data_IF_676699805129
#
_entry.id   IF_676699805129
#
_cell.length_a   1.000
_cell.length_b   1.000
_cell.length_c   1.000
_cell.angle_alpha   90.00
_cell.angle_beta   90.00
_cell.angle_gamma   90.00
#
_symmetry.space_group_name_H-M   'P 1'
#
loop_
_entity.id
_entity.type
_entity.pdbx_description
1 polymer ?
#
# COMPACT_ATOMS: atom_id res chain seq x y z
N UNK A 1 -5.97 1.96 9.61
CA UNK A 1 -7.62 1.22 9.63
C UNK A 1 -8.75 2.18 8.79
N UNK A 2 -8.65 3.43 9.59
CA UNK A 2 -9.57 4.77 8.80
C UNK A 2 -9.76 4.55 7.16
N UNK A 3 -8.15 4.81 7.10
CA UNK A 3 -8.15 5.58 5.91
C UNK A 3 -8.58 4.42 4.32
N UNK A 4 -8.18 3.17 4.81
CA UNK A 4 -8.31 2.02 4.03
C UNK A 4 -9.52 1.75 4.20
N UNK A 5 -10.47 1.25 4.93
CA UNK A 5 -11.89 1.51 4.74
C UNK A 5 -12.42 2.14 4.11
N UNK A 6 -12.36 3.22 3.87
CA UNK A 6 -13.06 4.31 3.33
C UNK A 6 -12.45 4.28 1.63
N UNK A 7 -11.41 3.85 1.07
CA UNK A 7 -10.75 3.46 0.41
C UNK A 7 -11.18 2.42 -0.95
N UNK A 8 -11.17 1.54 0.42
CA UNK A 8 -11.86 -0.24 -0.17
C UNK A 8 -13.13 -0.17 -0.62
N UNK A 9 -13.58 -0.23 0.71
CA UNK A 9 -15.05 -0.68 1.02
C UNK A 9 -16.25 -0.05 -0.17
N UNK A 10 -16.59 -0.90 -0.67
CA UNK A 10 -18.01 -0.59 -1.64
C UNK A 10 -19.02 -0.04 -1.17
N UNK A 11 -19.77 1.32 -1.74
CA UNK A 11 -20.62 1.89 -0.95
C UNK A 11 -21.92 1.22 -1.04
N UNK A 12 -22.03 -0.09 -0.36
CA UNK A 12 -22.97 -0.62 -0.37
C UNK A 12 -24.56 -0.38 0.03
N UNK A 13 -24.76 1.14 -0.09
CA UNK A 13 -26.11 1.50 0.62
C UNK A 13 -26.66 1.49 -0.83
N UNK A 14 -26.41 1.43 -1.98
CA UNK A 14 -26.89 1.25 -3.58
C UNK A 14 -25.64 0.22 -4.70
N UNK A 15 -26.75 -0.57 -3.60
CA UNK A 15 -25.94 -2.64 -4.33
C UNK A 15 -25.69 -2.61 -5.84
N UNK A 16 -25.74 -1.42 -6.88
CA UNK A 16 -25.49 -2.06 -7.61
C UNK A 16 -24.29 -0.76 -8.54
N UNK A 17 -24.09 0.29 -7.61
CA UNK A 17 -22.45 0.61 -7.99
C UNK A 17 -21.71 0.45 -7.53
N UNK A 18 -20.39 0.25 -8.03
CA UNK A 18 -18.91 -0.28 -7.70
C UNK A 18 -17.77 0.83 -6.89
N UNK A 19 -18.63 2.16 -6.86
CA UNK A 19 -17.60 3.34 -6.31
C UNK A 19 -17.62 2.57 -4.49
N UNK A 20 -16.36 3.77 -3.85
CA UNK A 20 -15.85 3.65 -2.68
C UNK A 20 -16.74 4.14 -1.67
N UNK A 21 -17.11 4.25 -0.74
CA UNK A 21 -17.35 5.09 0.54
C UNK A 21 -16.92 6.06 -0.01
N UNK A 22 -15.05 6.47 -0.03
CA UNK A 22 -14.79 7.69 -0.51
C UNK A 22 -15.13 8.50 -1.97
N UNK A 23 -15.51 8.07 -2.68
CA UNK A 23 -16.12 8.01 -4.06
C UNK A 23 -17.65 8.34 -3.93
N UNK A 24 -18.55 8.08 -3.57
CA UNK A 24 -19.42 8.18 -2.61
C UNK A 24 -19.88 9.79 -1.52
N UNK A 25 -18.41 9.99 -0.94
CA UNK A 25 -18.46 11.19 -0.33
C UNK A 25 -18.04 12.49 -1.55
N UNK A 26 -18.07 12.04 -2.55
CA UNK A 26 -17.47 13.71 -3.42
C UNK A 26 -15.88 13.11 -3.55
N UNK A 27 -15.25 12.37 -3.26
CA UNK A 27 -13.63 12.21 -3.54
C UNK A 27 -13.47 11.97 -5.21
N UNK A 28 -13.09 12.57 -6.03
CA UNK A 28 -12.79 12.24 -7.06
C UNK A 28 -12.10 10.51 -7.28
N UNK A 29 -12.47 9.62 -8.17
CA UNK A 29 -12.20 8.49 -8.47
C UNK A 29 -10.79 8.28 -8.70
N UNK A 30 -9.79 9.34 -9.50
CA UNK A 30 -8.18 9.72 -10.08
C UNK A 30 -7.60 9.70 -8.48
N UNK A 31 -8.11 10.38 -7.25
CA UNK A 31 -7.46 10.51 -6.21
C UNK A 31 -7.48 9.36 -4.90
N UNK A 32 -8.47 8.69 -5.12
CA UNK A 32 -8.67 7.61 -4.72
C UNK A 32 -7.81 6.47 -4.87
N UNK A 33 -7.44 6.26 -6.16
CA UNK A 33 -6.31 5.43 -7.13
C UNK A 33 -5.09 6.09 -6.71
N UNK A 34 -4.83 7.16 -6.72
CA UNK A 34 -3.50 7.58 -6.41
C UNK A 34 -3.52 7.25 -4.87
N UNK A 35 -3.95 7.31 -3.94
CA UNK A 35 -3.97 6.98 -2.29
C UNK A 35 -4.09 5.89 -2.19
N UNK A 36 -5.11 4.75 -2.75
CA UNK A 36 -4.77 3.22 -3.25
C UNK A 36 -3.21 3.08 -3.22
N UNK A 37 -2.75 3.54 -4.66
CA UNK A 37 -0.91 3.17 -4.83
C UNK A 37 -0.54 3.14 -3.67
N UNK A 38 -0.17 5.03 -3.13
CA UNK A 38 0.44 5.15 -1.80
C UNK A 38 0.59 4.25 -0.83
N UNK A 39 -0.41 4.25 -0.67
CA UNK A 39 -0.47 2.78 0.93
C UNK A 39 0.24 2.06 0.58
N UNK A 40 -0.16 1.06 -0.59
CA UNK A 40 0.88 -0.25 -0.98
C UNK A 40 1.66 0.13 -1.06
N UNK A 41 2.76 1.08 -1.64
CA UNK A 41 3.82 1.95 -1.86
C UNK A 41 4.79 2.34 -0.50
N UNK A 42 3.88 2.63 0.32
CA UNK A 42 4.04 3.09 1.45
C UNK A 42 3.60 2.96 2.61
N UNK A 43 4.56 1.65 3.56
CA UNK A 43 4.22 1.15 5.23
C UNK A 43 4.24 2.28 5.98
N UNK A 44 2.71 2.26 6.47
CA UNK A 44 2.40 3.37 7.68
C UNK A 44 3.81 2.56 8.66
N UNK A 45 4.74 3.70 8.61
CA UNK A 45 5.19 3.33 10.32
C UNK A 45 4.31 3.95 11.53
N UNK A 46 4.32 3.71 12.60
CA UNK A 46 3.32 4.53 13.69
C UNK A 46 4.10 5.92 13.78
N UNK A 47 5.09 6.25 13.06
CA UNK A 47 5.57 7.25 13.11
C UNK A 47 5.50 8.17 11.32
N UNK A 48 4.66 9.23 11.30
CA UNK A 48 5.12 9.58 9.41
C UNK A 48 6.56 10.68 9.60
N UNK A 49 7.23 9.83 9.93
CA UNK A 49 8.54 9.95 9.69
C UNK A 49 9.40 9.47 8.41
N UNK A 50 10.45 10.28 7.69
CA UNK A 50 10.82 9.88 6.43
C UNK A 50 11.50 9.01 6.84
N UNK A 51 11.70 7.85 5.92
CA UNK A 51 12.59 6.78 6.33
C UNK A 51 14.20 7.48 5.59
N UNK A 52 15.55 7.30 6.59
CA UNK A 52 16.60 7.12 5.88
C UNK A 52 16.92 6.46 4.97
N UNK A 53 18.17 6.56 3.82
CA UNK A 53 18.40 5.72 3.02
C UNK A 53 18.81 4.51 3.36
N UNK A 54 19.07 4.11 4.35
CA UNK A 54 19.79 2.87 5.11
C UNK A 54 18.11 2.02 4.89
N UNK A 55 17.30 2.56 5.78
CA UNK A 55 16.17 2.15 6.45
C UNK A 55 15.24 1.77 4.91
N UNK A 56 15.04 2.65 3.92
CA UNK A 56 14.78 2.44 2.52
C UNK A 56 14.61 1.52 2.02
N UNK A 57 16.66 1.15 1.97
CA UNK A 57 17.29 0.10 1.23
C UNK A 57 16.43 -1.26 1.78
N UNK A 58 17.13 -1.41 3.36
CA UNK A 58 16.81 -2.48 4.36
C UNK A 58 15.12 -2.88 4.37
N UNK A 59 14.46 -1.73 3.86
CA UNK A 59 12.77 -1.74 3.75
C UNK A 59 12.35 -2.13 2.47
N UNK A 60 12.81 -2.13 1.23
CA UNK A 60 12.73 -2.51 0.13
C UNK A 60 13.07 -3.78 -0.41
N UNK A 61 14.34 -4.68 0.56
CA UNK A 61 15.53 -5.36 0.34
C UNK A 61 16.01 -5.33 -0.61
N UNK A 62 16.55 -4.40 -0.84
CA UNK A 62 17.81 -3.83 -1.55
C UNK A 62 19.11 -4.38 -1.33
N UNK A 63 19.25 -4.20 -0.17
CA UNK A 63 20.65 -4.88 0.45
C UNK A 63 20.55 -6.38 0.59
N UNK A 64 22.23 -6.56 0.04
CA UNK A 64 22.28 -8.44 -0.39
C UNK A 64 22.17 -8.55 1.24
N UNK A 65 21.75 -9.27 1.06
CA UNK A 65 21.88 -10.87 2.39
C UNK A 65 22.07 -11.99 1.62
N UNK A 66 22.65 -12.97 2.30
CA UNK A 66 22.77 -14.61 1.81
C UNK A 66 21.41 -15.16 1.30
N UNK A 67 20.20 -14.92 2.47
CA UNK A 67 18.42 -14.81 2.50
C UNK A 67 18.17 -14.65 1.08
N UNK A 68 18.54 -13.43 0.31
CA UNK A 68 18.21 -12.93 -1.06
C UNK A 68 18.18 -13.91 -2.27
N UNK A 69 19.18 -14.55 -2.04
CA UNK A 69 19.00 -15.88 -2.89
C UNK A 69 18.13 -16.91 -2.60
N UNK A 70 17.39 -17.06 -1.50
CA UNK A 70 16.29 -18.25 -1.51
C UNK A 70 15.31 -17.71 -2.22
N UNK A 71 14.55 -18.88 -3.01
CA UNK A 71 13.26 -18.49 -3.98
C UNK A 71 12.25 -18.68 -3.33
N UNK A 72 12.41 -19.41 -1.41
CA UNK A 72 10.93 -19.28 -0.66
C UNK A 72 10.94 -17.59 -0.02
N UNK A 73 12.08 -16.71 0.19
CA UNK A 73 11.65 -15.40 1.17
C UNK A 73 11.11 -14.57 -0.69
N UNK A 74 11.99 -14.97 -1.86
CA UNK A 74 10.74 -14.26 -2.84
C UNK A 74 9.50 -14.31 -3.05
N UNK A 75 8.93 -15.11 -2.66
CA UNK A 75 7.43 -15.72 -2.80
C UNK A 75 6.38 -14.67 -1.74
N UNK A 76 7.21 -14.89 -0.38
CA UNK A 76 6.46 -13.92 0.72
C UNK A 76 7.05 -12.40 1.09
N UNK A 77 7.80 -12.24 -0.10
CA UNK A 77 8.11 -11.05 -0.31
C UNK A 77 7.32 -9.68 -0.81
N UNK A 78 6.24 -8.88 -0.01
CA UNK A 78 5.52 -8.03 -0.97
C UNK A 78 5.93 -7.65 -2.22
N UNK A 79 5.09 -7.44 -3.09
CA UNK A 79 5.63 -6.87 -4.39
C UNK A 79 6.44 -5.79 -4.47
N UNK A 80 6.05 -4.82 -3.41
CA UNK A 80 6.46 -3.68 -3.14
C UNK A 80 8.37 -3.43 -2.74
N UNK A 81 8.89 -5.03 -2.37
CA UNK A 81 10.19 -5.43 -1.98
C UNK A 81 10.73 -6.16 -2.76
N UNK A 82 10.28 -5.94 -4.07
CA UNK A 82 10.58 -7.03 -5.20
C UNK A 82 11.30 -5.80 -6.29
N UNK A 83 12.22 -4.93 -6.18
CA UNK A 83 12.77 -3.95 -7.05
C UNK A 83 14.14 -4.06 -7.37
#
# INVERSE_FOLDING_TARGET
YLLWHNIEKPYRISPQSSITHAEAAGIEAWRVARQRRRMLRQRSFFTRSALSETQRRDWLQLLWTPERENRRNLRITPCYAAA
#
